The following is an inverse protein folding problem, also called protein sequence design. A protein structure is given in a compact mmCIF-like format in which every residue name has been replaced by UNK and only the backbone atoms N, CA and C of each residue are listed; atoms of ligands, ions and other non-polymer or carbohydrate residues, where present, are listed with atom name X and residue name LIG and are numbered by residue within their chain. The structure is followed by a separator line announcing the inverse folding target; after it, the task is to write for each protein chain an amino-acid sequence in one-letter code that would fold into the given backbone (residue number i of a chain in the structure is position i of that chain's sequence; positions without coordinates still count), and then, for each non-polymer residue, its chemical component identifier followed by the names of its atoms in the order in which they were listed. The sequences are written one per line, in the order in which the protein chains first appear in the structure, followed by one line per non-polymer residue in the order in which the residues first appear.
data_IF_100755161306
#
_entry.id   IF_100755161306
#
_cell.length_a   1.000
_cell.length_b   1.000
_cell.length_c   1.000
_cell.angle_alpha   90.00
_cell.angle_beta   90.00
_cell.angle_gamma   90.00
#
_symmetry.space_group_name_H-M   'P 1'
#
loop_
_entity.id
_entity.type
_entity.pdbx_description
1 polymer ?
#
# COMPACT_ATOMS: atom_id res chain seq x y z
N UNK A 1 5.60 -18.40 -0.35
CA UNK A 1 6.28 -19.34 -1.55
C UNK A 1 7.65 -18.35 -0.99
N UNK A 2 8.06 -17.27 -1.19
CA UNK A 2 9.12 -16.03 -0.96
C UNK A 2 10.01 -16.60 0.09
N UNK A 3 9.01 -16.84 1.47
CA UNK A 3 9.72 -17.45 2.48
C UNK A 3 10.55 -18.55 2.53
N UNK A 4 9.92 -19.51 1.68
CA UNK A 4 10.65 -20.94 1.93
C UNK A 4 12.23 -20.59 1.22
N UNK A 5 12.25 -19.99 -0.14
CA UNK A 5 13.57 -19.53 -0.86
C UNK A 5 14.37 -19.12 -0.02
N UNK A 6 14.50 -18.05 1.09
CA UNK A 6 15.53 -16.92 1.07
C UNK A 6 15.38 -17.64 2.58
N UNK A 7 14.56 -18.54 3.51
CA UNK A 7 14.80 -18.83 4.91
C UNK A 7 15.85 -19.87 4.84
N UNK A 8 15.65 -20.96 3.85
CA UNK A 8 15.85 -22.17 3.92
C UNK A 8 17.45 -22.47 3.12
N UNK A 9 17.78 -21.93 2.31
CA UNK A 9 18.95 -21.84 1.25
C UNK A 9 19.76 -20.89 1.52
N UNK A 10 19.30 -19.50 2.15
CA UNK A 10 20.90 -18.56 2.38
C UNK A 10 20.92 -18.47 3.55
N UNK A 11 20.54 -19.09 4.72
CA UNK A 11 20.79 -18.67 6.40
C UNK A 11 22.37 -19.33 6.58
N UNK A 12 22.95 -20.29 5.78
CA UNK A 12 24.18 -20.87 6.39
C UNK A 12 25.40 -20.06 6.20
N UNK A 13 25.35 -19.21 4.63
CA UNK A 13 26.78 -18.18 4.51
C UNK A 13 26.72 -17.16 5.34
N UNK A 14 25.93 -16.47 6.09
CA UNK A 14 26.32 -14.82 6.74
C UNK A 14 25.74 -14.95 7.67
N UNK A 15 26.24 -14.66 9.37
CA UNK A 15 25.71 -14.45 10.37
C UNK A 15 25.19 -13.13 10.89
N UNK A 16 25.40 -12.12 10.15
CA UNK A 16 23.75 -10.93 10.02
C UNK A 16 22.61 -11.08 9.73
N UNK A 17 22.30 -12.16 8.79
CA UNK A 17 20.95 -12.41 8.59
C UNK A 17 20.48 -13.13 9.06
N UNK A 18 20.73 -13.24 10.55
CA UNK A 18 19.75 -13.31 12.02
C UNK A 18 18.73 -12.89 12.03
N UNK A 19 19.13 -11.29 11.66
CA UNK A 19 18.38 -10.23 12.30
C UNK A 19 16.54 -10.75 11.11
N UNK A 20 16.61 -11.20 9.84
CA UNK A 20 15.52 -12.25 9.00
C UNK A 20 14.53 -12.56 9.93
N UNK A 21 15.43 -13.18 11.16
CA UNK A 21 14.31 -14.42 11.88
C UNK A 21 13.45 -13.87 12.68
N UNK A 22 13.87 -12.42 13.14
CA UNK A 22 13.16 -11.95 13.83
C UNK A 22 11.90 -11.32 13.66
N UNK A 23 10.39 -11.63 14.24
CA UNK A 23 9.32 -11.40 13.48
C UNK A 23 8.82 -9.70 13.71
N UNK A 24 9.74 -9.14 14.11
CA UNK A 24 9.44 -7.19 14.90
C UNK A 24 10.53 -7.32 13.35
N UNK A 25 11.53 -8.06 12.81
CA UNK A 25 12.32 -6.43 11.86
C UNK A 25 11.43 -7.21 10.20
N UNK A 26 10.38 -8.52 10.40
CA UNK A 26 9.88 -8.60 9.06
C UNK A 26 8.37 -7.77 9.35
N UNK A 27 7.92 -7.83 9.85
CA UNK A 27 6.85 -6.61 10.04
C UNK A 27 7.26 -5.35 9.78
N UNK A 28 7.88 -5.07 10.53
CA UNK A 28 8.29 -3.57 10.23
C UNK A 28 9.09 -3.02 8.26
N UNK A 29 9.36 -4.34 7.90
CA UNK A 29 9.92 -4.26 6.41
C UNK A 29 8.69 -4.63 5.54
N UNK A 30 7.54 -5.42 5.93
CA UNK A 30 6.46 -5.57 5.07
C UNK A 30 5.33 -4.48 5.47
N UNK A 31 5.80 -3.56 6.38
CA UNK A 31 4.75 -2.47 6.55
C UNK A 31 5.79 -1.31 5.80
N UNK A 32 6.77 -1.05 6.29
CA UNK A 32 7.46 0.07 5.06
C UNK A 32 7.52 -0.18 3.85
N UNK A 33 7.20 -1.62 3.27
CA UNK A 33 7.23 -1.87 2.18
C UNK A 33 5.64 -1.41 1.42
N UNK A 34 5.03 -2.10 2.25
CA UNK A 34 3.55 -1.83 1.97
C UNK A 34 2.91 -0.39 1.76
N UNK A 35 3.83 0.32 2.94
CA UNK A 35 3.77 2.17 2.49
C UNK A 35 4.34 2.61 1.25
N UNK A 36 5.22 2.52 1.00
CA UNK A 36 5.75 2.94 -0.06
C UNK A 36 5.09 2.13 -1.52
N UNK A 37 4.53 1.44 -1.34
CA UNK A 37 3.67 0.81 -2.14
C UNK A 37 2.76 1.46 -2.67
N UNK A 38 1.72 1.64 -0.99
CA UNK A 38 0.56 2.47 -1.19
C UNK A 38 0.51 3.89 -1.85
N UNK A 39 2.03 4.45 -1.26
CA UNK A 39 1.55 5.91 -1.63
C UNK A 39 2.04 6.01 -3.48
N UNK A 40 2.92 4.83 -3.95
CA UNK A 40 3.61 4.82 -5.40
C UNK A 40 1.74 4.49 -6.19
N UNK A 41 1.57 3.05 -5.83
CA UNK A 41 0.29 2.46 -6.38
C UNK A 41 -1.11 3.24 -6.40
N UNK A 42 -1.24 4.01 -5.19
CA UNK A 42 -2.17 4.58 -4.58
C UNK A 42 -2.95 5.67 -5.50
N UNK A 43 -2.05 6.76 -6.42
CA UNK A 43 -2.44 7.91 -7.33
C UNK A 43 -2.91 6.93 -8.54
N UNK A 44 -2.15 6.30 -8.89
CA UNK A 44 -2.77 5.68 -10.41
C UNK A 44 -4.01 4.74 -9.89
N UNK A 45 -4.26 4.00 -8.65
CA UNK A 45 -5.77 3.68 -8.21
C UNK A 45 -6.93 4.79 -8.35
N UNK A 46 -6.44 5.47 -7.53
CA UNK A 46 -7.55 6.81 -7.33
C UNK A 46 -7.89 7.42 -9.30
N UNK A 47 -6.48 7.80 -9.85
CA UNK A 47 -6.94 8.08 -10.99
C UNK A 47 -7.78 7.42 -11.88
N UNK A 48 -7.55 5.48 -11.78
CA UNK A 48 -8.52 4.99 -12.50
C UNK A 48 -9.82 4.82 -12.25
N UNK A 49 -10.16 5.15 -10.52
CA UNK A 49 -11.51 4.91 -9.80
C UNK A 49 -12.37 6.33 -10.82
N UNK A 50 -11.62 7.49 -10.56
CA UNK A 50 -11.98 8.39 -11.31
C UNK A 50 -12.49 8.39 -12.75
N UNK A 51 -11.80 7.55 -13.67
CA UNK A 51 -11.79 7.40 -14.63
C UNK A 51 -13.05 6.38 -15.12
N UNK A 52 -13.12 5.58 -13.99
CA UNK A 52 -14.74 5.07 -14.49
C UNK A 52 -15.56 5.52 -13.79
N UNK A 53 -15.50 6.77 -13.43
CA UNK A 53 -16.96 7.53 -12.36
C UNK A 53 -17.47 6.33 -11.91
N UNK A 54 -16.58 5.87 -10.77
CA UNK A 54 -17.11 5.79 -9.24
C UNK A 54 -17.34 6.76 -8.62
N UNK A 55 -17.00 8.35 -8.74
CA UNK A 55 -17.40 9.32 -8.02
C UNK A 55 -19.06 9.08 -7.74
N UNK A 56 -18.91 9.85 -6.27
CA UNK A 56 -20.32 10.21 -6.15
C UNK A 56 -21.27 11.12 -6.55
N UNK A 57 -22.07 10.73 -7.60
CA UNK A 57 -23.13 11.61 -7.96
C UNK A 57 -23.87 12.65 -6.81
N UNK A 58 -23.21 13.90 -6.88
CA UNK A 58 -24.01 15.11 -6.34
C UNK A 58 -25.05 15.68 -7.13
N UNK A 59 -26.19 15.06 -6.30
CA UNK A 59 -27.27 15.87 -6.34
C UNK A 59 -27.16 17.68 -6.43
N UNK A 60 -27.85 18.25 -7.66
CA UNK A 60 -27.40 19.55 -7.49
C UNK A 60 -28.17 20.16 -6.28
N UNK A 61 -28.90 19.65 -5.98
CA UNK A 61 -30.23 20.06 -4.74
C UNK A 61 -29.33 20.31 -3.18
N UNK A 62 -28.35 20.14 -3.26
CA UNK A 62 -27.38 19.98 -1.66
C UNK A 62 -26.95 21.83 -1.31
N UNK A 63 -26.57 21.30 -0.37
CA UNK A 63 -25.78 22.73 0.06
C UNK A 63 -24.57 23.26 -0.18
N UNK A 64 -24.24 24.34 -0.74
CA UNK A 64 -23.06 25.14 -1.44
C UNK A 64 -21.86 24.66 -0.83
N UNK A 65 -21.99 23.93 0.24
CA UNK A 65 -20.33 23.77 0.95
C UNK A 65 -20.15 22.38 1.32
N UNK A 66 -20.67 21.57 0.48
CA UNK A 66 -20.98 20.49 -0.33
C UNK A 66 -20.25 20.15 -1.50
N UNK A 67 -20.16 20.98 -2.34
CA UNK A 67 -19.66 21.47 -3.77
C UNK A 67 -18.14 21.50 -3.24
N UNK A 68 -17.72 22.10 -2.35
CA UNK A 68 -16.01 22.24 -2.20
C UNK A 68 -15.20 20.41 -2.08
N UNK A 69 -16.22 19.72 -1.95
CA UNK A 69 -15.52 18.22 -2.24
C UNK A 69 -15.88 17.76 -3.46
N UNK A 70 -16.23 18.04 -4.33
CA UNK A 70 -16.55 17.86 -5.90
C UNK A 70 -15.20 17.54 -5.98
N UNK A 71 -14.56 16.25 -6.44
CA UNK A 71 -13.59 15.75 -7.39
C UNK A 71 -11.91 16.07 -6.33
N UNK A 72 -12.07 15.67 -5.50
CA UNK A 72 -11.10 15.40 -4.03
C UNK A 72 -11.10 13.87 -3.60
#
# INVERSE_FOLDING_TARGET
MLYWLLYLKLYHYFPPFRIFRYLTFRTAFASLTALFTALIVGPLVIGRLREFQIGQYIREEGPKAHQKKAGT
#
